data_IF_211322366327
#
_entry.id   IF_211322366327
#
_cell.length_a   1.000
_cell.length_b   1.000
_cell.length_c   1.000
_cell.angle_alpha   90.00
_cell.angle_beta   90.00
_cell.angle_gamma   90.00
#
_symmetry.space_group_name_H-M   'P 1'
#
loop_
_entity.id
_entity.type
_entity.pdbx_description
1 polymer ?
#
# COMPACT_ATOMS: atom_id res chain seq x y z
N UNK A 1 17.79 -3.95 0.76
CA UNK A 1 18.88 -3.43 -0.25
C UNK A 1 17.45 -2.48 -1.04
N UNK A 2 18.53 -1.18 -1.80
CA UNK A 2 17.74 -1.10 -2.95
C UNK A 2 18.02 -0.66 -4.27
N UNK A 3 16.91 -0.70 -5.78
CA UNK A 3 17.68 -0.93 -6.41
C UNK A 3 18.69 0.59 -7.02
N UNK A 4 19.48 1.16 -6.25
CA UNK A 4 20.30 2.50 -6.76
C UNK A 4 21.05 1.73 -7.54
N UNK A 5 21.20 1.95 -9.00
CA UNK A 5 21.76 2.05 -10.29
C UNK A 5 23.43 2.70 -9.66
N UNK A 6 24.85 1.96 -10.51
CA UNK A 6 25.75 2.25 -11.03
C UNK A 6 25.24 3.50 -11.70
N UNK A 7 25.98 5.06 -11.57
CA UNK A 7 26.42 5.69 -12.61
C UNK A 7 27.03 5.60 -14.14
N UNK A 8 27.05 4.78 -14.98
CA UNK A 8 27.15 5.38 -16.23
C UNK A 8 28.40 6.71 -15.96
N UNK A 9 29.60 6.62 -16.07
CA UNK A 9 30.63 7.89 -16.41
C UNK A 9 30.43 8.18 -17.62
N UNK A 10 30.59 9.78 -17.41
CA UNK A 10 31.03 10.30 -18.93
C UNK A 10 32.37 10.30 -19.06
N UNK A 11 32.65 9.51 -19.97
CA UNK A 11 33.76 9.90 -20.71
C UNK A 11 33.83 10.58 -21.87
N UNK A 12 34.83 11.81 -21.99
CA UNK A 12 34.90 12.96 -23.08
C UNK A 12 35.17 12.24 -24.28
N UNK A 13 34.80 13.32 -25.30
CA UNK A 13 34.59 13.10 -27.03
C UNK A 13 36.03 12.88 -27.43
N UNK A 14 36.17 11.71 -28.33
CA UNK A 14 36.81 12.34 -29.59
C UNK A 14 36.10 10.97 -30.79
N UNK A 15 36.44 11.65 -31.64
CA UNK A 15 36.18 10.69 -33.08
C UNK A 15 37.13 11.12 -33.61
N UNK A 16 37.39 10.91 -35.18
CA UNK A 16 36.87 9.24 -36.06
C UNK A 16 37.52 8.66 -36.42
N UNK A 17 37.21 7.36 -37.17
CA UNK A 17 37.66 6.85 -38.08
C UNK A 17 36.62 5.49 -38.37
N UNK A 18 36.11 5.63 -39.37
CA UNK A 18 35.07 4.26 -39.68
C UNK A 18 36.07 2.93 -39.96
N UNK A 19 35.10 2.03 -39.13
CA UNK A 19 35.39 0.32 -39.52
C UNK A 19 33.88 -0.11 -39.85
N UNK A 20 33.26 -0.30 -40.86
CA UNK A 20 31.75 -0.87 -40.99
C UNK A 20 32.02 -1.95 -40.32
N UNK A 21 31.09 -2.42 -39.16
CA UNK A 21 31.07 -3.92 -38.96
C UNK A 21 29.11 -3.87 -38.35
N UNK A 22 28.59 -4.74 -39.26
CA UNK A 22 27.34 -4.52 -39.23
C UNK A 22 27.26 -5.93 -38.05
N UNK A 23 27.42 -5.60 -36.76
CA UNK A 23 26.83 -6.19 -35.55
C UNK A 23 25.68 -6.23 -35.72
N UNK A 24 24.92 -7.45 -36.13
CA UNK A 24 23.07 -7.74 -35.70
C UNK A 24 22.86 -7.06 -34.80
N UNK A 25 21.99 -6.31 -33.96
CA UNK A 25 21.99 -5.61 -32.60
C UNK A 25 20.65 -7.19 -32.40
N UNK A 26 21.04 -8.22 -31.72
CA UNK A 26 19.76 -8.76 -30.94
C UNK A 26 19.57 -7.77 -30.37
N UNK A 27 18.06 -7.92 -30.11
CA UNK A 27 17.72 -6.85 -29.26
C UNK A 27 17.60 -7.18 -27.97
N UNK A 28 18.42 -6.57 -27.64
CA UNK A 28 18.87 -6.71 -25.44
C UNK A 28 17.55 -6.42 -24.89
N UNK A 29 17.56 -7.78 -24.15
CA UNK A 29 16.29 -8.02 -23.38
C UNK A 29 16.53 -6.60 -22.72
N UNK A 30 15.94 -5.57 -22.49
CA UNK A 30 15.80 -4.53 -21.03
C UNK A 30 15.69 -5.23 -20.08
N UNK A 31 16.04 -5.97 -19.07
CA UNK A 31 15.35 -6.84 -18.00
C UNK A 31 14.65 -5.25 -17.17
N UNK A 32 13.62 -5.74 -16.28
CA UNK A 32 12.96 -4.86 -15.57
C UNK A 32 13.45 -4.84 -14.31
N UNK A 33 13.64 -3.45 -14.17
CA UNK A 33 14.46 -3.09 -12.85
C UNK A 33 15.84 -2.88 -12.78
N UNK A 34 16.40 -3.51 -14.29
CA UNK A 34 17.75 -3.42 -14.69
C UNK A 34 18.55 -4.85 -14.01
N UNK A 35 17.71 -5.63 -13.50
CA UNK A 35 17.79 -7.12 -13.45
C UNK A 35 18.35 -7.25 -12.06
N UNK A 36 18.04 -6.18 -10.87
CA UNK A 36 18.48 -6.17 -9.25
C UNK A 36 17.90 -6.69 -8.40
N UNK A 37 17.07 -7.74 -8.98
CA UNK A 37 16.27 -8.68 -7.79
C UNK A 37 16.68 -10.18 -8.15
N UNK A 38 17.94 -10.57 -9.16
CA UNK A 38 18.22 -11.99 -9.72
C UNK A 38 18.94 -12.16 -8.78
N UNK A 39 17.68 -13.83 -8.47
CA UNK A 39 18.17 -14.80 -7.31
C UNK A 39 18.17 -14.14 -5.99
N UNK A 40 16.63 -13.16 -5.85
CA UNK A 40 16.46 -12.49 -4.61
C UNK A 40 15.75 -13.64 -3.99
N UNK A 41 15.52 -13.89 -3.02
CA UNK A 41 14.22 -14.75 -2.29
C UNK A 41 13.08 -14.23 -1.56
N UNK A 42 12.36 -14.96 -0.85
CA UNK A 42 11.09 -14.27 -0.20
C UNK A 42 10.89 -15.73 0.68
N UNK A 43 11.78 -15.19 1.65
CA UNK A 43 11.05 -16.45 2.82
C UNK A 43 10.15 -16.40 3.71
N UNK A 44 9.81 -17.22 4.63
CA UNK A 44 8.88 -17.51 5.78
C UNK A 44 9.46 -17.75 6.51
N UNK A 45 9.02 -17.34 7.99
CA UNK A 45 9.41 -18.36 9.32
C UNK A 45 8.38 -18.19 10.23
N UNK A 46 8.16 -18.85 11.08
CA UNK A 46 6.80 -18.82 12.38
C UNK A 46 7.97 -18.88 13.39
N UNK A 47 8.66 -18.51 13.88
CA UNK A 47 9.61 -18.66 15.34
C UNK A 47 8.21 -19.28 16.46
N UNK A 48 8.98 -20.50 16.95
CA UNK A 48 8.44 -21.26 17.96
C UNK A 48 8.37 -21.28 19.39
N UNK A 49 9.89 -20.52 19.74
CA UNK A 49 10.34 -20.19 21.06
C UNK A 49 10.71 -19.04 21.07
N UNK A 50 11.07 -18.35 22.28
CA UNK A 50 11.87 -16.98 22.43
C UNK A 50 13.30 -16.97 21.94
N UNK A 51 14.01 -18.18 22.27
CA UNK A 51 15.15 -18.42 21.13
C UNK A 51 15.53 -18.44 19.78
N UNK A 52 14.21 -19.00 19.29
CA UNK A 52 14.02 -18.70 18.04
C UNK A 52 13.71 -17.28 18.01
N UNK A 53 13.37 -16.57 18.30
CA UNK A 53 13.25 -15.06 18.29
C UNK A 53 14.23 -14.33 18.56
N UNK A 54 15.12 -14.34 19.69
CA UNK A 54 16.44 -14.12 19.74
C UNK A 54 17.19 -14.32 18.44
N UNK A 55 17.64 -15.52 18.17
CA UNK A 55 18.23 -15.91 16.73
C UNK A 55 17.63 -14.99 15.78
N UNK A 56 16.72 -15.26 15.42
CA UNK A 56 16.31 -14.74 14.03
C UNK A 56 16.26 -12.69 14.16
N UNK A 57 16.12 -12.38 15.33
CA UNK A 57 15.91 -10.89 15.48
C UNK A 57 18.08 -10.94 15.28
N UNK A 58 18.73 -11.37 15.76
CA UNK A 58 20.19 -11.52 15.62
C UNK A 58 20.93 -11.48 14.34
N UNK A 59 20.56 -12.40 13.68
CA UNK A 59 20.91 -13.01 12.33
C UNK A 59 19.93 -11.53 11.08
N UNK A 60 19.02 -11.54 11.70
CA UNK A 60 18.23 -10.53 10.52
C UNK A 60 18.87 -9.28 10.47
N UNK A 61 19.16 -8.48 11.51
CA UNK A 61 20.41 -7.24 12.08
C UNK A 61 21.40 -7.67 11.72
N UNK A 62 22.21 -8.23 11.23
CA UNK A 62 23.62 -8.58 10.47
C UNK A 62 22.85 -8.82 9.00
N UNK A 63 22.39 -9.08 8.52
CA UNK A 63 21.88 -9.28 7.37
C UNK A 63 21.42 -8.19 6.45
N UNK A 64 21.29 -7.38 7.25
CA UNK A 64 19.87 -6.53 6.72
C UNK A 64 18.70 -6.55 5.90
N UNK A 65 18.05 -7.09 6.29
CA UNK A 65 16.94 -8.08 5.35
C UNK A 65 15.89 -6.99 5.35
N UNK A 66 15.12 -7.14 3.94
CA UNK A 66 14.12 -6.07 4.01
C UNK A 66 12.61 -6.86 4.17
N UNK A 67 12.19 -6.82 5.27
CA UNK A 67 10.83 -7.43 6.01
C UNK A 67 10.19 -6.97 5.21
N UNK A 68 9.14 -8.35 4.87
CA UNK A 68 7.62 -7.90 4.54
C UNK A 68 6.35 -7.57 5.21
N UNK A 69 6.60 -8.85 6.08
CA UNK A 69 5.90 -9.01 7.48
C UNK A 69 6.36 -9.57 8.28
N UNK A 70 6.69 -8.95 9.87
CA UNK A 70 6.42 -7.72 10.04
C UNK A 70 6.77 -6.88 9.74
N UNK A 71 6.53 -5.25 9.96
CA UNK A 71 7.37 -4.56 9.14
C UNK A 71 8.46 -3.43 10.45
N UNK A 72 8.64 -4.27 10.76
CA UNK A 72 10.41 -4.22 11.57
C UNK A 72 10.31 -5.57 12.71
N UNK A 73 12.20 -6.03 12.89
CA UNK A 73 12.40 -6.80 13.48
C UNK A 73 12.06 -6.91 15.15
N UNK A 74 11.63 -5.43 15.46
CA UNK A 74 11.34 -5.37 16.46
C UNK A 74 10.25 -6.84 16.98
N UNK A 75 8.93 -6.76 15.95
CA UNK A 75 8.06 -7.40 16.65
C UNK A 75 7.87 -8.97 16.12
N UNK A 76 9.01 -9.77 15.59
CA UNK A 76 9.14 -10.89 15.34
C UNK A 76 9.13 -11.10 16.93
N UNK A 77 7.56 -12.76 17.14
CA UNK A 77 7.59 -13.09 18.58
C UNK A 77 7.25 -14.60 17.95
N UNK A 78 6.92 -14.92 19.49
CA UNK A 78 6.55 -16.43 19.29
C UNK A 78 5.30 -16.23 18.16
N UNK A 79 4.82 -17.46 17.36
CA UNK A 79 3.97 -17.68 16.09
C UNK A 79 3.74 -16.11 15.18
N UNK A 80 4.59 -15.29 15.52
CA UNK A 80 4.72 -14.25 14.37
C UNK A 80 5.10 -14.62 13.04
N UNK A 81 4.14 -14.59 12.09
CA UNK A 81 4.71 -15.21 10.07
C UNK A 81 5.45 -14.11 10.18
N UNK A 82 6.26 -14.43 9.59
CA UNK A 82 7.71 -13.15 9.43
C UNK A 82 8.20 -13.77 8.06
N UNK A 83 7.93 -12.79 7.04
CA UNK A 83 8.32 -13.20 5.53
C UNK A 83 9.28 -12.10 5.39
N UNK A 84 10.21 -12.61 5.05
CA UNK A 84 11.94 -11.77 4.74
C UNK A 84 12.11 -11.87 3.23
N UNK A 85 12.15 -10.46 2.62
CA UNK A 85 13.07 -10.12 1.28
C UNK A 85 14.61 -10.38 1.53
N UNK A 86 15.21 -11.11 1.20
CA UNK A 86 16.99 -11.07 0.79
C UNK A 86 17.19 -11.13 -0.51
N UNK A 87 18.63 -11.01 -0.24
CA UNK A 87 19.19 -11.00 -1.16
C UNK A 87 20.18 -11.92 -2.12
N UNK A 88 20.33 -12.89 -3.14
CA UNK A 88 20.69 -13.88 -3.64
C UNK A 88 21.67 -14.54 -2.67
N UNK A 89 22.93 -13.17 -2.16
CA UNK A 89 24.32 -13.47 -1.11
C UNK A 89 23.77 -13.84 0.25
N UNK A 90 22.81 -13.14 0.37
CA UNK A 90 22.28 -13.58 1.88
C UNK A 90 21.14 -14.12 1.73
N UNK A 91 20.82 -14.64 1.44
CA UNK A 91 20.06 -16.37 1.36
C UNK A 91 20.65 -17.16 1.64
N UNK A 92 21.89 -17.25 0.96
CA UNK A 92 22.71 -18.37 1.37
C UNK A 92 22.96 -18.90 2.81
N UNK A 93 23.87 -17.46 3.61
CA UNK A 93 23.69 -17.52 4.80
C UNK A 93 22.47 -17.35 5.64
N UNK A 94 21.38 -16.76 5.43
CA UNK A 94 20.51 -16.75 6.07
C UNK A 94 19.70 -18.51 6.19
N UNK A 95 19.86 -19.06 4.92
CA UNK A 95 19.26 -20.48 5.12
C UNK A 95 20.23 -21.65 5.61
N UNK A 96 21.50 -21.71 5.43
CA UNK A 96 22.18 -22.07 6.83
C UNK A 96 22.32 -21.99 8.20
N UNK A 97 21.86 -20.67 8.55
CA UNK A 97 21.81 -20.24 9.71
C UNK A 97 20.28 -21.30 10.42
N UNK A 98 19.35 -20.59 9.54
CA UNK A 98 18.26 -21.40 10.25
C UNK A 98 18.14 -23.01 9.70
N UNK A 99 19.29 -23.60 9.44
CA UNK A 99 19.25 -25.12 8.91
C UNK A 99 19.91 -25.53 10.14
N UNK A 100 20.81 -24.42 10.29
CA UNK A 100 22.08 -25.09 12.02
C UNK A 100 20.86 -24.79 13.32
N UNK A 101 20.30 -23.61 12.92
CA UNK A 101 19.20 -23.70 14.18
C UNK A 101 18.25 -24.32 14.18
N UNK A 102 18.03 -24.94 13.08
CA UNK A 102 16.68 -25.74 13.35
C UNK A 102 15.17 -25.30 13.26
N UNK A 103 14.95 -24.16 12.65
CA UNK A 103 14.23 -23.14 12.34
C UNK A 103 13.97 -23.71 11.10
N UNK A 104 12.88 -24.11 11.69
CA UNK A 104 11.32 -24.72 10.03
C UNK A 104 11.39 -22.91 9.37
N UNK A 105 11.23 -22.99 8.02
CA UNK A 105 11.16 -22.03 7.02
C UNK A 105 10.29 -22.65 5.59
N UNK A 106 9.88 -21.88 5.26
CA UNK A 106 9.30 -21.91 3.65
C UNK A 106 10.12 -20.59 2.74
N UNK A 107 10.46 -21.45 1.60
CA UNK A 107 11.01 -20.56 0.68
C UNK A 107 9.46 -19.97 -0.23
N UNK A 108 9.03 -18.90 -0.29
CA UNK A 108 7.84 -18.26 -0.53
C UNK A 108 8.09 -17.96 -2.35
N UNK A 109 8.99 -17.43 -2.26
CA UNK A 109 9.85 -17.22 -3.75
C UNK A 109 10.77 -17.23 -4.44
N UNK A 110 11.23 -18.04 -5.15
CA UNK A 110 12.66 -18.71 -5.41
C UNK A 110 13.36 -17.90 -5.70
N UNK A 111 13.20 -17.36 -6.47
CA UNK A 111 13.58 -16.12 -7.88
C UNK A 111 12.46 -14.72 -8.26
N UNK A 112 12.79 -13.89 -7.27
CA UNK A 112 11.94 -12.64 -7.37
C UNK A 112 12.01 -11.96 -8.75
N UNK A 113 12.80 -11.88 -9.69
CA UNK A 113 13.16 -10.61 -10.93
C UNK A 113 12.73 -11.58 -11.80
N UNK A 114 12.55 -13.09 -12.19
CA UNK A 114 11.73 -14.25 -12.96
C UNK A 114 10.59 -13.96 -12.55
N UNK A 115 9.89 -13.84 -11.28
CA UNK A 115 8.54 -13.77 -10.60
C UNK A 115 8.23 -11.93 -11.43
N UNK A 116 9.22 -10.96 -11.36
CA UNK A 116 8.49 -9.75 -11.52
C UNK A 116 8.51 -9.79 -13.45
N UNK A 117 8.97 -10.63 -13.85
CA UNK A 117 9.05 -10.47 -15.75
C UNK A 117 8.29 -11.47 -16.30
N UNK A 118 7.48 -12.57 -15.54
CA UNK A 118 6.56 -13.37 -15.45
C UNK A 118 5.27 -12.25 -15.55
N UNK A 119 5.44 -11.31 -14.80
CA UNK A 119 3.90 -10.70 -14.68
C UNK A 119 4.42 -9.34 -15.51
N UNK A 120 5.20 -9.25 -15.92
CA UNK A 120 5.31 -7.51 -17.11
C UNK A 120 5.20 -8.45 -18.99
N UNK A 121 5.57 -9.65 -19.10
CA UNK A 121 5.72 -10.26 -20.76
C UNK A 121 4.02 -9.55 -20.82
N UNK A 122 2.63 -9.27 -19.67
CA UNK A 122 1.38 -9.54 -20.26
C UNK A 122 1.20 -7.88 -20.30
N UNK A 123 2.19 -6.87 -19.01
CA UNK A 123 1.93 -5.59 -19.96
C UNK A 123 3.00 -4.82 -21.10
N UNK A 124 3.88 -5.70 -21.42
CA UNK A 124 4.26 -5.02 -22.98
C UNK A 124 3.61 -4.94 -24.38
N UNK A 125 2.50 -6.03 -23.86
CA UNK A 125 1.07 -5.91 -24.91
C UNK A 125 0.15 -4.78 -25.13
N UNK A 126 0.26 -3.73 -24.09
CA UNK A 126 -1.04 -2.76 -23.86
C UNK A 126 -0.83 -1.56 -24.31
N UNK A 127 0.36 -1.05 -24.69
CA UNK A 127 0.56 0.10 -25.11
C UNK A 127 -0.49 1.14 -26.15
N UNK A 128 -2.04 0.43 -26.44
CA UNK A 128 -2.50 1.01 -27.40
C UNK A 128 -4.48 0.94 -27.07
N UNK A 129 -4.51 1.06 -25.53
CA UNK A 129 -5.76 0.75 -25.43
C UNK A 129 -6.36 2.45 -25.04
N UNK A 130 -7.37 3.01 -25.77
CA UNK A 130 -7.96 4.21 -25.72
C UNK A 130 -8.38 4.71 -24.10
N UNK A 131 -8.86 5.90 -23.39
CA UNK A 131 -9.38 5.95 -22.00
C UNK A 131 -10.14 5.46 -22.32
N UNK A 132 -11.72 4.97 -23.26
CA UNK A 132 -12.87 4.00 -23.45
C UNK A 132 -12.61 2.96 -22.81
N UNK A 133 -11.03 2.70 -23.05
CA UNK A 133 -11.15 0.81 -23.00
C UNK A 133 -9.69 0.56 -22.03
N UNK A 134 -10.32 1.83 -20.37
CA UNK A 134 -9.54 1.11 -19.65
C UNK A 134 -9.83 0.13 -18.86
N UNK A 135 -8.96 -0.79 -18.31
CA UNK A 135 -9.25 -1.85 -17.86
C UNK A 135 -8.71 -2.34 -16.54
N UNK A 136 -9.73 -2.52 -15.74
CA UNK A 136 -9.73 -2.33 -13.94
C UNK A 136 -8.90 -3.41 -13.83
N UNK A 137 -8.83 -4.52 -14.37
CA UNK A 137 -8.30 -5.51 -14.02
C UNK A 137 -6.57 -5.60 -14.50
N UNK A 138 -6.10 -4.67 -14.24
CA UNK A 138 -4.44 -4.64 -14.53
C UNK A 138 -4.00 -3.93 -13.57
N UNK A 139 -2.73 -3.71 -13.70
CA UNK A 139 -2.26 -2.86 -12.64
C UNK A 139 -1.62 -1.44 -13.03
N UNK A 140 -2.23 -0.08 -13.05
CA UNK A 140 -1.49 1.05 -13.97
C UNK A 140 -0.52 1.96 -13.41
N UNK A 141 -0.01 2.36 -14.30
CA UNK A 141 1.16 3.36 -13.66
C UNK A 141 0.65 4.65 -13.04
N UNK A 142 1.10 5.53 -12.57
CA UNK A 142 0.39 7.31 -12.08
C UNK A 142 0.08 7.82 -13.29
N UNK A 143 0.58 8.02 -14.50
CA UNK A 143 0.10 8.79 -15.16
C UNK A 143 -1.00 8.15 -15.75
N UNK A 144 -1.31 7.00 -16.48
CA UNK A 144 -2.34 6.24 -16.54
C UNK A 144 -3.43 6.75 -15.68
N UNK A 145 -3.28 6.18 -14.55
CA UNK A 145 -4.07 6.35 -13.27
C UNK A 145 -4.66 8.10 -13.33
N UNK A 146 -3.77 9.13 -13.24
CA UNK A 146 -4.08 10.33 -13.67
C UNK A 146 -4.81 10.72 -14.96
N UNK A 147 -4.46 10.20 -16.00
CA UNK A 147 -5.45 10.54 -17.12
C UNK A 147 -6.91 9.96 -16.73
N UNK A 148 -6.83 8.97 -15.91
CA UNK A 148 -8.31 7.91 -15.73
C UNK A 148 -9.04 8.98 -15.27
N UNK A 149 -8.51 9.96 -13.65
CA UNK A 149 -9.27 10.73 -13.47
C UNK A 149 -9.24 11.96 -13.77
N UNK A 150 -8.39 12.43 -14.48
CA UNK A 150 -8.72 13.32 -15.65
C UNK A 150 -10.44 13.47 -16.91
N UNK A 151 -10.01 11.93 -17.24
CA UNK A 151 -11.05 11.87 -17.89
C UNK A 151 -13.04 11.63 -16.99
N UNK A 152 -13.00 10.67 -16.09
CA UNK A 152 -13.64 10.71 -15.49
C UNK A 152 -14.43 12.10 -15.07
N UNK A 153 -13.60 13.24 -14.40
CA UNK A 153 -13.93 14.02 -14.20
C UNK A 153 -14.73 15.18 -15.33
N UNK A 154 -13.96 14.83 -16.90
CA UNK A 154 -14.70 15.69 -17.53
C UNK A 154 -15.70 15.26 -17.79
N UNK A 155 -16.26 13.86 -18.40
CA UNK A 155 -17.44 12.87 -18.23
C UNK A 155 -18.27 12.54 -17.47
N UNK A 156 -18.29 12.54 -16.13
CA UNK A 156 -19.10 12.09 -14.99
C UNK A 156 -18.97 13.50 -14.12
N UNK A 157 -19.33 14.77 -14.60
CA UNK A 157 -18.97 16.22 -13.89
C UNK A 157 -20.21 16.38 -13.12
N UNK A 158 -21.42 15.13 -13.22
CA UNK A 158 -22.60 15.60 -12.32
C UNK A 158 -22.64 14.61 -11.16
N UNK A 159 -21.27 13.64 -11.19
CA UNK A 159 -21.18 12.70 -9.82
C UNK A 159 -19.70 12.97 -9.29
N UNK A 160 -18.68 13.27 -9.91
CA UNK A 160 -17.85 12.92 -10.16
C UNK A 160 -17.00 14.59 -10.12
N UNK A 161 -16.26 14.83 -9.39
CA UNK A 161 -15.14 16.20 -9.65
C UNK A 161 -13.97 16.00 -8.60
N UNK A 162 -13.05 16.24 -9.82
CA UNK A 162 -11.29 15.81 -8.99
C UNK A 162 -10.90 17.23 -8.76
N UNK A 163 -9.88 17.17 -7.94
CA UNK A 163 -9.24 18.22 -7.54
C UNK A 163 -8.09 18.36 -6.88
N UNK A 164 -7.08 18.95 -6.77
CA UNK A 164 -5.87 18.36 -5.76
C UNK A 164 -6.14 18.85 -4.54
N UNK A 165 -5.30 18.56 -3.19
CA UNK A 165 -5.20 19.00 -1.98
C UNK A 165 -3.74 19.60 -1.62
N UNK A 166 -2.85 19.29 -2.70
CA UNK A 166 -1.53 19.70 -2.64
C UNK A 166 -0.37 19.06 -3.28
N UNK A 167 0.80 19.02 -3.31
CA UNK A 167 1.88 18.49 -3.81
C UNK A 167 2.47 17.74 -2.94
N UNK A 168 3.19 16.36 -3.70
CA UNK A 168 3.95 15.79 -2.86
C UNK A 168 5.99 16.38 -3.26
N UNK A 169 6.58 15.73 -2.51
CA UNK A 169 7.82 16.07 -2.22
C UNK A 169 8.52 16.42 -3.66
N UNK A 170 8.46 15.66 -4.83
CA UNK A 170 8.86 15.72 -5.91
C UNK A 170 7.77 16.95 -6.68
N UNK A 171 6.77 17.45 -6.37
CA UNK A 171 6.00 18.39 -6.94
C UNK A 171 5.12 17.94 -7.50
N UNK A 172 4.72 16.55 -7.79
CA UNK A 172 3.49 15.87 -8.63
C UNK A 172 2.17 16.17 -7.72
N UNK A 173 0.98 16.48 -8.36
CA UNK A 173 -0.32 17.41 -7.67
C UNK A 173 -1.03 15.66 -7.02
N UNK A 174 -1.55 16.23 -6.10
CA UNK A 174 -1.82 15.13 -4.59
C UNK A 174 -3.33 15.29 -4.99
N UNK A 175 -3.66 14.52 -6.20
CA UNK A 175 -5.72 14.81 -6.61
C UNK A 175 -6.18 13.78 -6.21
N UNK A 176 -7.71 14.13 -5.26
CA UNK A 176 -8.85 13.29 -4.94
C UNK A 176 -9.88 13.18 -5.54
N UNK A 177 -10.77 12.53 -5.44
CA UNK A 177 -11.91 12.57 -6.37
C UNK A 177 -13.05 12.59 -5.35
N UNK A 178 -14.00 13.40 -5.48
CA UNK A 178 -15.29 13.57 -4.40
C UNK A 178 -16.38 12.95 -5.69
N UNK A 179 -16.83 12.00 -5.33
CA UNK A 179 -17.76 11.15 -5.88
C UNK A 179 -19.07 11.33 -4.85
N UNK A 180 -20.62 11.29 -5.16
CA UNK A 180 -21.59 11.36 -4.76
C UNK A 180 -22.77 12.73 -5.47
N UNK A 181 -23.81 12.62 -5.66
CA UNK A 181 -24.84 13.50 -6.17
C UNK A 181 -24.82 14.94 -5.73
N UNK A 182 -25.08 15.66 -5.96
CA UNK A 182 -25.38 17.31 -4.78
C UNK A 182 -25.95 17.03 -4.19
N UNK A 183 -25.64 17.67 -2.67
CA UNK A 183 -26.65 18.23 -2.23
C UNK A 183 -25.71 18.62 -0.56
N UNK A 184 -26.40 19.54 0.06
CA UNK A 184 -25.49 20.37 0.47
C UNK A 184 -25.64 19.77 2.04
N UNK A 185 -26.10 19.09 2.49
CA UNK A 185 -26.35 18.40 3.80
C UNK A 185 -25.78 16.54 4.01
N UNK A 186 -24.59 16.20 2.92
CA UNK A 186 -23.93 15.18 3.33
C UNK A 186 -23.21 15.01 4.30
N UNK A 187 -22.95 13.55 4.76
CA UNK A 187 -21.92 13.43 5.47
C UNK A 187 -20.65 12.64 4.67
N UNK A 188 -19.46 12.61 4.58
CA UNK A 188 -18.31 12.18 4.12
C UNK A 188 -17.63 11.18 4.32
N UNK A 189 -17.01 9.97 3.58
CA UNK A 189 -16.44 9.05 3.91
C UNK A 189 -14.99 9.13 3.18
N UNK A 190 -13.81 8.92 3.93
CA UNK A 190 -12.54 9.05 3.30
C UNK A 190 -11.86 7.72 2.52
N UNK A 191 -11.88 7.62 2.12
CA UNK A 191 -10.75 6.64 1.23
C UNK A 191 -9.53 6.92 0.59
N UNK A 192 -8.49 5.80 1.16
CA UNK A 192 -7.00 6.30 0.58
C UNK A 192 -6.55 4.63 0.74
N UNK A 193 -5.48 5.06 -0.74
CA UNK A 193 -5.03 3.91 -1.25
C UNK A 193 -3.32 4.12 -1.59
N UNK A 194 -2.76 3.03 -1.53
CA UNK A 194 -1.36 3.63 -1.67
C UNK A 194 -0.46 4.53 -1.17
N UNK A 195 -0.78 4.66 0.30
CA UNK A 195 0.11 5.09 1.08
C UNK A 195 1.81 4.47 1.19
N UNK A 196 1.80 3.25 1.14
CA UNK A 196 3.08 2.40 1.01
C UNK A 196 3.22 2.29 -0.67
N UNK A 197 3.98 2.34 -1.32
CA UNK A 197 4.19 2.29 -2.52
C UNK A 197 4.18 1.11 -3.60
N UNK A 198 4.90 0.18 -3.01
CA UNK A 198 4.90 -1.49 -3.29
C UNK A 198 3.54 -2.07 -3.71
N UNK A 199 2.32 -1.45 -2.55
CA UNK A 199 1.48 -2.08 -2.23
C UNK A 199 0.10 -1.84 -3.46
N UNK A 200 0.59 -2.48 -4.51
CA UNK A 200 -0.23 -2.16 -5.72
C UNK A 200 -1.94 -2.32 -6.10
N UNK A 201 -1.93 -3.44 -5.61
CA UNK A 201 -3.42 -4.01 -5.00
C UNK A 201 -4.61 -2.61 -4.64
N UNK A 202 -3.64 -2.06 -3.48
CA UNK A 202 -4.23 -0.91 -2.72
C UNK A 202 -4.95 0.44 -4.06
N UNK A 203 -4.19 1.02 -5.12
CA UNK A 203 -4.39 1.87 -5.71
C UNK A 203 -5.44 1.13 -6.76
N UNK A 204 -5.36 0.14 -7.44
CA UNK A 204 -6.46 -1.00 -8.32
C UNK A 204 -7.96 -0.90 -7.40
N UNK A 205 -7.74 -1.22 -6.24
CA UNK A 205 -8.96 -1.12 -5.52
C UNK A 205 -9.35 0.67 -5.32
N UNK A 206 -9.16 1.19 -5.12
CA UNK A 206 -9.99 2.40 -5.11
C UNK A 206 -9.59 3.08 -6.38
N UNK A 207 -9.64 2.70 -7.45
CA UNK A 207 -10.30 2.54 -9.39
C UNK A 207 -11.16 1.51 -8.85
N UNK A 208 -11.25 0.36 -8.83
CA UNK A 208 -12.58 -0.42 -8.85
C UNK A 208 -13.71 0.00 -7.93
N UNK A 209 -13.77 0.96 -7.02
CA UNK A 209 -14.59 1.65 -6.16
C UNK A 209 -15.48 2.22 -6.80
N UNK A 210 -14.74 2.99 -7.47
CA UNK A 210 -14.87 4.19 -8.12
C UNK A 210 -15.57 4.04 -9.69
N UNK A 211 -15.42 2.76 -10.33
CA UNK A 211 -15.90 1.88 -11.44
C UNK A 211 -17.55 1.29 -11.23
N UNK A 212 -17.33 0.93 -10.03
CA UNK A 212 -18.29 -0.15 -9.36
C UNK A 212 -19.33 0.94 -9.20
N UNK A 213 -18.94 2.24 -8.37
CA UNK A 213 -19.88 3.11 -8.21
C UNK A 213 -20.61 3.96 -9.40
N UNK A 214 -19.94 3.82 -10.72
CA UNK A 214 -20.31 4.65 -11.60
C UNK A 214 -21.13 4.12 -12.47
N UNK A 215 -21.18 2.71 -12.34
CA UNK A 215 -21.46 0.99 -13.22
C UNK A 215 -22.87 1.26 -12.45
N UNK A 216 -22.84 1.07 -11.55
CA UNK A 216 -24.29 -0.02 -10.41
C UNK A 216 -24.77 1.24 -9.47
N UNK A 217 -24.84 2.70 -9.74
CA UNK A 217 -25.47 3.88 -8.72
C UNK A 217 -27.15 3.98 -9.37
N UNK A 218 -27.67 3.62 -10.56
CA UNK A 218 -28.74 3.56 -11.18
C UNK A 218 -29.08 1.91 -10.68
N UNK A 219 -28.66 1.02 -10.83
CA UNK A 219 -29.26 -0.34 -10.94
C UNK A 219 -28.96 -1.19 -9.20
N UNK A 220 -28.16 -0.71 -8.75
CA UNK A 220 -27.89 -1.35 -6.84
C UNK A 220 -28.14 -0.56 -5.99
N UNK A 221 -29.30 -0.75 -5.59
CA UNK A 221 -29.64 -0.04 -4.51
C UNK A 221 -29.00 0.32 -3.16
N UNK A 222 -28.29 -0.34 -3.02
CA UNK A 222 -27.11 -0.05 -1.93
C UNK A 222 -26.40 1.02 -2.14
N UNK A 223 -25.66 1.38 -3.45
CA UNK A 223 -24.78 2.12 -3.77
C UNK A 223 -25.83 3.44 -4.52
N UNK A 224 -27.09 3.26 -4.47
CA UNK A 224 -27.76 4.45 -5.07
C UNK A 224 -27.88 5.05 -3.55
N UNK A 225 -28.04 4.46 -2.48
CA UNK A 225 -28.34 5.34 -0.92
C UNK A 225 -27.13 5.35 -0.68
N UNK A 226 -25.68 4.76 -0.73
CA UNK A 226 -24.41 5.36 -0.52
C UNK A 226 -24.55 6.54 -1.36
N UNK A 227 -24.96 6.83 -2.51
CA UNK A 227 -24.00 8.04 -3.31
C UNK A 227 -25.34 8.90 -2.81
N UNK A 228 -26.65 8.94 -2.65
CA UNK A 228 -27.38 9.83 -2.31
C UNK A 228 -27.50 10.37 -0.65
N UNK A 229 -26.23 9.75 -0.10
CA UNK A 229 -26.75 10.29 1.58
C UNK A 229 -25.29 10.52 2.06
N UNK A 230 -23.60 10.38 1.04
CA UNK A 230 -22.61 10.36 1.20
C UNK A 230 -21.78 10.92 0.36
N UNK A 231 -20.91 11.82 0.71
CA UNK A 231 -19.92 12.03 -0.49
C UNK A 231 -18.57 10.64 -0.44
N UNK A 232 -17.75 10.30 -1.32
CA UNK A 232 -16.78 9.33 -1.14
C UNK A 232 -15.50 10.69 -1.87
N UNK A 233 -14.68 11.10 -0.65
CA UNK A 233 -13.39 11.35 -1.13
C UNK A 233 -12.53 10.34 -1.52
N UNK A 234 -12.05 9.94 -2.04
CA UNK A 234 -11.30 9.18 -3.02
C UNK A 234 -9.99 9.75 -3.33
N UNK A 235 -8.51 9.23 -2.25
CA UNK A 235 -7.56 9.48 -2.75
C UNK A 235 -6.77 8.01 -3.49
N UNK A 236 -6.68 7.77 -4.90
CA UNK A 236 -6.21 6.61 -5.64
C UNK A 236 -5.06 6.38 -5.04
N UNK A 237 -4.19 7.26 -5.24
CA UNK A 237 -2.55 7.19 -4.63
C UNK A 237 -2.38 7.80 -3.84
N UNK A 238 -2.17 8.16 -2.29
CA UNK A 238 -1.22 8.79 -1.71
C UNK A 238 -0.20 9.43 -1.93
N UNK A 239 0.91 8.20 -2.23
CA UNK A 239 2.42 8.31 -1.97
C UNK A 239 2.54 8.41 -3.55
N UNK A 240 2.52 9.48 -4.19
CA UNK A 240 2.75 9.64 -5.27
C UNK A 240 3.98 9.44 -6.46
N UNK A 241 5.00 10.09 -5.39
CA UNK A 241 6.41 9.87 -5.67
C UNK A 241 7.26 8.60 -5.60
N UNK A 242 6.61 7.78 -4.41
CA UNK A 242 6.99 6.70 -4.09
C UNK A 242 6.63 5.70 -4.99
N UNK A 243 5.41 5.97 -5.50
CA UNK A 243 4.03 4.76 -6.00
C UNK A 243 4.86 4.92 -7.33
N UNK A 244 5.22 6.08 -7.85
CA UNK A 244 5.93 6.21 -9.62
C UNK A 244 7.25 5.74 -9.55
N UNK A 245 8.54 5.66 -8.64
CA UNK A 245 9.53 5.43 -8.12
C UNK A 245 9.12 3.56 -8.34
N UNK A 246 8.63 2.93 -7.53
CA UNK A 246 7.93 1.52 -7.87
C UNK A 246 7.97 0.82 -9.10
N UNK A 247 7.20 1.94 -10.16
CA UNK A 247 7.18 1.30 -11.69
C UNK A 247 8.56 2.07 -12.52
N UNK A 248 9.33 2.76 -12.19
CA UNK A 248 10.60 2.87 -12.81
C UNK A 248 11.98 2.54 -12.37
N UNK A 249 12.21 2.37 -11.20
CA UNK A 249 12.97 1.86 -10.02
C UNK A 249 13.27 0.98 -9.10
N UNK A 250 12.62 0.78 -8.68
CA UNK A 250 12.08 -0.59 -7.08
C UNK A 250 10.96 -0.76 -7.22
N UNK A 251 10.75 -1.57 -7.63
CA UNK A 251 9.16 -2.59 -7.10
C UNK A 251 9.08 -2.49 -5.83
N UNK A 252 9.54 -2.57 -4.78
CA UNK A 252 9.85 -2.88 -3.47
C UNK A 252 9.93 -1.99 -2.76
N UNK A 253 10.18 -0.24 -3.47
CA UNK A 253 10.11 0.74 -2.93
C UNK A 253 8.62 1.03 -1.49
N UNK A 254 8.93 1.39 -0.55
CA UNK A 254 7.60 1.37 0.36
C UNK A 254 7.67 3.36 0.27
N UNK A 255 8.72 3.59 0.93
CA UNK A 255 8.15 5.31 1.71
C UNK A 255 7.76 6.10 0.62
N UNK A 256 7.53 7.57 1.15
CA UNK A 256 8.05 8.52 0.33
C UNK A 256 9.10 8.76 -0.48
N UNK A 257 9.28 9.68 -1.11
CA UNK A 257 10.75 10.27 -1.72
C UNK A 257 11.45 11.52 -1.48
N UNK A 258 11.08 12.10 0.13
CA UNK A 258 12.11 13.28 0.68
C UNK A 258 13.27 13.03 0.71
N UNK A 259 14.17 13.90 0.61
CA UNK A 259 15.41 13.84 0.68
C UNK A 259 15.79 14.23 2.47
N UNK A 260 16.87 13.36 2.98
CA UNK A 260 17.41 13.81 4.21
C UNK A 260 18.46 14.26 3.81
N UNK A 261 19.04 15.38 4.55
CA UNK A 261 20.21 16.25 4.33
C UNK A 261 21.73 15.38 4.65
N UNK A 262 21.47 14.72 5.90
CA UNK A 262 22.34 14.10 6.84
C UNK A 262 22.97 12.74 6.23
N UNK A 263 21.64 11.98 5.29
CA UNK A 263 22.10 10.67 4.88
C UNK A 263 21.73 10.70 3.46
N UNK A 264 22.28 9.10 2.85
CA UNK A 264 22.17 9.44 1.29
C UNK A 264 20.75 8.60 0.82
N UNK A 265 20.28 8.32 2.34
CA UNK A 265 18.85 7.17 2.66
C UNK A 265 17.57 8.80 2.43
N UNK A 266 16.52 7.82 1.23
CA UNK A 266 15.31 8.97 0.93
C UNK A 266 14.34 8.05 1.61
N UNK A 267 13.46 8.94 1.63
CA UNK A 267 11.98 8.65 2.25
C UNK A 267 11.55 8.30 3.80
N UNK A 268 10.18 8.59 4.04
CA UNK A 268 9.80 8.44 5.42
C UNK A 268 8.75 7.65 5.11
N UNK A 269 8.24 6.71 6.28
CA UNK A 269 6.86 6.19 6.13
C UNK A 269 6.02 6.91 6.61
N UNK A 270 5.42 6.91 5.50
CA UNK A 270 4.35 7.83 5.89
C UNK A 270 2.93 7.58 6.30
N UNK A 271 2.90 6.29 7.09
CA UNK A 271 2.00 5.61 7.96
C UNK A 271 2.59 5.52 9.19
N UNK A 272 4.18 6.31 9.18
CA UNK A 272 4.69 6.43 10.37
C UNK A 272 4.49 8.20 10.88
N UNK A 273 4.24 9.06 10.26
CA UNK A 273 4.64 10.26 10.15
C UNK A 273 3.53 11.18 10.84
N UNK A 274 2.51 10.86 11.38
CA UNK A 274 1.34 11.41 11.69
C UNK A 274 1.44 11.37 12.98
N UNK A 275 1.03 12.86 13.21
CA UNK A 275 0.84 13.70 14.72
C UNK A 275 0.19 12.91 15.80
N UNK A 276 0.50 11.40 16.24
CA UNK A 276 -0.44 10.68 16.80
C UNK A 276 0.40 9.66 17.57
N UNK A 277 0.80 10.31 18.84
CA UNK A 277 1.74 9.15 19.55
C UNK A 277 3.38 9.08 18.47
N UNK A 278 3.81 10.32 17.87
CA UNK A 278 4.54 10.34 16.98
C UNK A 278 5.92 9.83 16.99
N UNK A 279 6.25 8.45 16.45
CA UNK A 279 7.54 8.10 16.46
C UNK A 279 7.97 7.48 17.88
N UNK A 280 6.91 6.80 18.82
CA UNK A 280 7.20 6.04 19.53
C UNK A 280 7.37 4.30 19.31
N UNK A 281 7.09 3.80 19.94
CA UNK A 281 7.00 2.41 19.55
C UNK A 281 6.77 1.84 18.12
N UNK A 282 7.68 1.16 17.64
CA UNK A 282 6.90 0.87 16.40
C UNK A 282 7.07 1.26 15.00
N UNK A 283 7.64 3.00 15.25
CA UNK A 283 8.91 3.53 14.59
C UNK A 283 9.99 3.41 14.43
N UNK A 284 10.90 4.05 13.50
CA UNK A 284 12.25 3.92 13.26
C UNK A 284 12.98 5.75 13.18
N UNK A 285 13.82 6.05 14.41
CA UNK A 285 14.57 7.42 13.98
C UNK A 285 15.40 7.14 13.43
N UNK A 286 15.87 6.53 12.44
CA UNK A 286 16.87 6.13 11.73
C UNK A 286 16.47 6.17 10.28
N UNK A 287 17.28 6.92 9.33
CA UNK A 287 16.38 7.56 8.33
C UNK A 287 16.65 6.23 7.04
N UNK A 288 17.31 5.24 6.86
CA UNK A 288 17.33 3.97 6.40
C UNK A 288 16.40 3.14 6.20
N UNK A 289 15.93 3.08 7.61
CA UNK A 289 15.02 2.05 8.18
C UNK A 289 13.46 2.21 7.16
N UNK A 290 13.25 1.18 6.74
CA UNK A 290 11.79 1.69 6.02
C UNK A 290 10.69 1.69 7.01
N UNK A 291 10.61 1.74 8.11
CA UNK A 291 9.34 2.28 9.28
C UNK A 291 10.35 3.76 9.97
N UNK A 292 11.13 4.68 9.25
CA UNK A 292 11.81 5.73 9.63
C UNK A 292 10.37 6.56 9.69
N UNK A 293 10.17 7.52 10.84
CA UNK A 293 9.36 8.01 11.52
C UNK A 293 9.02 9.52 10.38
N UNK A 294 10.30 10.02 9.88
CA UNK A 294 10.73 10.97 9.82
C UNK A 294 11.33 12.36 10.65
N UNK A 295 11.16 13.63 10.54
CA UNK A 295 12.36 14.39 11.26
C UNK A 295 11.20 14.74 12.17
N UNK A 296 9.76 15.09 11.87
CA UNK A 296 8.83 15.26 12.82
C UNK A 296 7.62 15.29 12.38
N UNK A 297 6.73 15.13 13.29
CA UNK A 297 5.02 14.39 12.90
C UNK A 297 4.43 15.52 11.56
N UNK A 298 4.41 14.82 10.47
CA UNK A 298 3.78 15.14 9.63
C UNK A 298 4.85 15.94 8.54
N UNK A 299 6.27 15.54 8.73
CA UNK A 299 7.27 16.34 7.76
C UNK A 299 6.75 15.82 6.39
N UNK A 300 6.41 14.85 6.32
CA UNK A 300 5.76 14.64 4.62
C UNK A 300 4.84 15.81 3.84
N UNK A 301 5.26 16.25 3.03
CA UNK A 301 3.95 17.27 2.39
C UNK A 301 2.77 16.15 2.06
N UNK A 302 2.57 14.82 1.50
CA UNK A 302 1.98 14.04 1.06
C UNK A 302 1.03 13.60 2.59
N UNK A 303 1.77 13.56 3.57
CA UNK A 303 0.44 13.28 4.90
C UNK A 303 0.30 14.63 5.71
N UNK A 304 0.98 15.94 5.12
CA UNK A 304 0.73 17.32 5.29
C UNK A 304 -0.82 17.51 4.98
N UNK A 305 -0.74 17.43 3.19
CA UNK A 305 -1.99 17.63 3.03
C UNK A 305 -3.09 17.02 3.04
N UNK A 306 -2.96 15.79 3.52
CA UNK A 306 -4.31 14.91 3.84
C UNK A 306 -4.89 15.02 4.75
N UNK A 307 -3.91 15.60 6.03
CA UNK A 307 -4.28 15.46 7.41
C UNK A 307 -4.34 17.18 7.53
N UNK A 308 -4.30 18.23 6.53
CA UNK A 308 -5.04 19.24 6.62
C UNK A 308 -6.14 19.94 5.95
N UNK A 309 -6.24 18.38 5.21
CA UNK A 309 -7.88 18.23 4.16
C UNK A 309 -8.78 17.72 5.50
N UNK A 310 -8.32 16.82 5.82
CA UNK A 310 -9.13 16.07 6.96
C UNK A 310 -9.79 17.13 8.33
N UNK A 311 -8.37 17.43 8.68
CA UNK A 311 -8.90 18.60 9.48
C UNK A 311 -9.76 19.81 9.74
N UNK A 312 -9.68 20.10 8.41
CA UNK A 312 -10.82 20.85 7.85
C UNK A 312 -12.18 20.84 7.76
N UNK A 313 -12.60 19.29 7.45
CA UNK A 313 -13.57 18.43 6.89
C UNK A 313 -13.81 18.13 8.23
N UNK A 314 -13.19 17.50 9.43
CA UNK A 314 -13.55 16.64 10.34
C UNK A 314 -14.93 16.96 10.91
N UNK A 315 -15.96 17.47 10.81
CA UNK A 315 -17.17 17.37 11.06
C UNK A 315 -18.41 16.66 10.14
N UNK A 316 -17.88 16.12 8.97
CA UNK A 316 -18.58 15.85 7.92
C UNK A 316 -17.83 14.67 7.28
N UNK A 317 -16.52 14.06 8.11
CA UNK A 317 -16.08 12.83 7.49
C UNK A 317 -16.70 11.85 8.62
N UNK A 318 -16.97 11.12 8.69
CA UNK A 318 -17.66 10.05 9.25
C UNK A 318 -17.07 8.70 9.57
N UNK A 319 -16.28 8.45 7.99
CA UNK A 319 -15.65 7.34 8.15
C UNK A 319 -13.91 7.50 7.61
N UNK A 320 -12.78 6.80 7.82
CA UNK A 320 -11.70 7.04 7.27
C UNK A 320 -11.03 5.57 6.82
N UNK A 321 -10.75 5.04 5.38
CA UNK A 321 -10.97 3.87 5.25
C UNK A 321 -9.81 4.09 4.33
N UNK A 322 -8.12 3.09 4.93
CA UNK A 322 -6.92 2.85 4.36
C UNK A 322 -6.78 1.57 4.01
N UNK A 323 -6.16 1.98 2.67
CA UNK A 323 -6.25 0.57 1.73
C UNK A 323 -4.79 0.05 1.66
N UNK A 324 -4.21 -1.00 1.75
CA UNK A 324 -2.68 -1.61 2.18
C UNK A 324 -2.98 -3.12 1.69
N UNK A 325 -1.58 -3.67 1.63
CA UNK A 325 -1.33 -5.29 2.02
C UNK A 325 -0.02 -5.19 2.25
N UNK A 326 0.13 -6.58 2.25
CA UNK A 326 -0.76 -7.70 2.26
C UNK A 326 -0.73 -8.33 3.95
N UNK A 327 -2.00 -9.42 4.18
CA UNK A 327 -2.38 -10.20 5.02
C UNK A 327 -3.74 -10.76 5.47
N UNK A 328 -4.39 -10.05 4.62
CA UNK A 328 -6.29 -10.40 4.61
C UNK A 328 -6.64 -10.11 6.21
N UNK A 329 -6.71 -8.77 6.12
CA UNK A 329 -6.78 -7.99 7.71
C UNK A 329 -7.68 -6.53 7.55
N UNK A 330 -8.53 -7.27 8.54
CA UNK A 330 -9.53 -5.40 8.50
C UNK A 330 -9.45 -5.02 10.28
N UNK A 331 -8.58 -3.94 10.01
CA UNK A 331 -8.14 -3.38 11.92
C UNK A 331 -8.32 -2.22 11.97
N UNK A 332 -8.55 -1.56 13.02
CA UNK A 332 -9.07 -0.60 13.33
C UNK A 332 -8.20 0.10 15.02
N UNK A 333 -8.71 1.15 15.39
CA UNK A 333 -7.75 1.64 16.65
C UNK A 333 -7.70 0.73 18.10
N UNK A 334 -7.07 0.84 18.65
CA UNK A 334 -5.78 1.41 18.30
C UNK A 334 -4.39 0.30 17.86
N UNK A 335 -3.62 1.01 16.95
CA UNK A 335 -2.06 0.75 16.49
C UNK A 335 -1.14 1.20 17.69
N UNK A 336 -1.11 2.00 18.38
CA UNK A 336 -0.09 2.60 19.54
C UNK A 336 0.06 2.04 20.85
N UNK A 337 -0.70 1.27 21.42
CA UNK A 337 -1.22 0.90 22.70
C UNK A 337 -2.26 -0.29 22.52
N UNK A 338 -2.63 -0.86 23.45
CA UNK A 338 -3.21 -2.06 24.19
C UNK A 338 -4.17 -1.07 24.67
N UNK A 339 -5.40 -0.58 24.23
CA UNK A 339 -6.87 -0.88 24.96
C UNK A 339 -7.93 -0.83 23.65
N UNK A 340 -8.88 -0.49 24.95
CA UNK A 340 -10.71 -0.59 24.02
C UNK A 340 -10.76 1.14 23.42
N UNK A 341 -11.30 1.25 22.24
CA UNK A 341 -11.87 2.67 21.72
C UNK A 341 -12.81 2.55 22.36
N UNK A 342 -13.42 4.14 22.33
CA UNK A 342 -14.27 4.27 23.36
C UNK A 342 -16.05 3.97 22.67
N UNK A 343 -16.08 3.81 21.25
CA UNK A 343 -17.46 3.18 20.49
C UNK A 343 -16.94 2.26 20.00
N UNK A 344 -16.16 0.77 20.97
CA UNK A 344 -15.86 -0.21 20.19
C UNK A 344 -17.34 -1.22 19.67
N UNK A 345 -18.23 -1.23 20.59
CA UNK A 345 -19.35 -2.22 20.17
C UNK A 345 -19.40 -1.78 18.88
N UNK A 346 -19.98 -0.35 18.05
CA UNK A 346 -20.25 -0.13 17.15
C UNK A 346 -19.03 -0.62 16.04
N UNK A 347 -17.83 0.15 16.05
CA UNK A 347 -16.76 -0.20 15.52
C UNK A 347 -16.94 -2.08 14.51
N UNK A 348 -16.26 -2.75 16.11
CA UNK A 348 -16.18 -4.36 15.83
C UNK A 348 -17.68 -5.23 15.19
N UNK A 349 -18.87 -4.14 15.63
CA UNK A 349 -19.51 -4.52 14.80
C UNK A 349 -19.38 -4.69 13.52
N UNK A 350 -19.32 -3.20 13.18
CA UNK A 350 -18.81 -3.15 11.75
C UNK A 350 -18.22 -4.09 10.94
N UNK A 351 -17.53 -4.01 11.93
CA UNK A 351 -15.63 -4.92 10.95
C UNK A 351 -16.36 -6.73 10.98
N UNK A 352 -16.93 -6.88 11.93
CA UNK A 352 -17.55 -8.54 11.83
C UNK A 352 -18.39 -8.33 10.88
N UNK A 353 -19.42 -7.97 10.52
CA UNK A 353 -20.22 -7.61 9.35
C UNK A 353 -19.84 -7.56 7.79
N UNK A 354 -18.85 -6.78 7.50
CA UNK A 354 -17.65 -6.12 6.71
C UNK A 354 -17.12 -7.68 6.42
N UNK A 355 -16.40 -8.43 7.44
CA UNK A 355 -15.06 -9.50 6.85
C UNK A 355 -16.33 -10.55 6.86
N UNK A 356 -17.03 -11.12 7.29
CA UNK A 356 -18.51 -11.87 6.81
C UNK A 356 -18.84 -11.61 5.37
N UNK A 357 -19.31 -10.44 5.24
CA UNK A 357 -19.69 -9.95 3.83
C UNK A 357 -18.71 -10.14 2.23
N UNK A 358 -17.23 -9.67 3.02
CA UNK A 358 -16.20 -10.09 2.21
C UNK A 358 -16.04 -11.63 2.10
N UNK A 359 -16.27 -12.68 2.87
CA UNK A 359 -15.86 -13.83 2.93
C UNK A 359 -17.20 -14.85 2.57
N UNK A 360 -18.33 -14.16 1.60
CA UNK A 360 -19.56 -14.46 1.46
C UNK A 360 -19.40 -15.30 0.27
N UNK A 361 -18.27 -13.80 -0.74
CA UNK A 361 -17.96 -14.15 -2.43
C UNK A 361 -17.29 -15.01 -2.64
N UNK A 362 -15.79 -15.49 -2.19
CA UNK A 362 -15.04 -16.76 -2.15
C UNK A 362 -14.29 -17.36 -1.03
N UNK A 363 -15.29 -17.19 0.16
CA UNK A 363 -14.85 -17.84 1.11
C UNK A 363 -13.36 -17.34 1.71
N UNK A 364 -12.78 -16.02 1.46
CA UNK A 364 -11.72 -15.74 2.02
C UNK A 364 -11.41 -15.10 3.24
N UNK A 365 -11.02 -15.66 4.24
CA UNK A 365 -11.38 -15.34 5.68
C UNK A 365 -9.90 -14.11 5.90
N UNK A 366 -10.57 -12.99 6.64
CA UNK A 366 -10.10 -12.11 7.03
C UNK A 366 -10.31 -12.01 8.58
N UNK A 367 -8.76 -11.89 9.20
CA UNK A 367 -8.44 -11.54 10.92
C UNK A 367 -8.94 -9.88 10.98
N UNK A 368 -10.29 -9.65 11.99
CA UNK A 368 -9.84 -7.98 12.05
C UNK A 368 -9.76 -8.01 13.88
N UNK A 369 -9.71 -6.55 14.36
CA UNK A 369 -9.37 -6.46 15.61
C UNK A 369 -9.05 -4.92 15.55
N UNK A 370 -8.57 -4.71 16.63
CA UNK A 370 -7.86 -3.83 17.34
C UNK A 370 -6.48 -3.95 16.50
N UNK A 371 -5.90 -3.01 15.99
CA UNK A 371 -4.45 -3.24 14.94
C UNK A 371 -2.95 -3.38 16.09
N UNK A 372 -3.55 -3.21 17.17
CA UNK A 372 -1.46 -3.61 18.41
C UNK A 372 -1.99 -5.01 18.69
N UNK A 373 -3.39 -5.53 18.86
CA UNK A 373 -3.37 -6.85 18.95
C UNK A 373 -3.30 -7.90 17.51
N UNK A 374 -4.14 -7.67 16.48
CA UNK A 374 -4.51 -8.02 15.46
C UNK A 374 -3.16 -8.46 14.42
N UNK A 375 -2.17 -7.14 14.36
CA UNK A 375 -1.26 -6.66 13.42
C UNK A 375 -0.16 -7.11 14.44
N UNK A 376 0.38 -5.97 15.37
CA UNK A 376 1.49 -5.27 15.90
C UNK A 376 1.33 -3.94 16.32
N UNK A 377 2.01 -3.48 17.25
CA UNK A 377 2.04 -2.44 17.83
C UNK A 377 2.51 -1.49 17.36
N UNK A 378 1.67 0.05 16.76
CA UNK A 378 2.88 0.80 16.06
C UNK A 378 2.02 2.62 15.55
N UNK A 379 3.21 3.37 16.12
CA UNK A 379 3.12 4.59 16.45
C UNK A 379 2.49 5.66 15.58
N UNK A 380 2.15 7.10 14.98
CA UNK A 380 2.17 7.54 13.69
C UNK A 380 1.15 7.09 12.61
N UNK A 381 0.28 6.19 12.98
CA UNK A 381 -0.20 5.34 11.58
C UNK A 381 -1.35 6.38 11.60
N UNK A 382 -2.41 6.58 10.34
CA UNK A 382 -3.14 7.39 9.73
C UNK A 382 -4.54 7.34 10.19
N UNK A 383 -4.69 5.94 10.75
CA UNK A 383 -5.74 5.61 11.04
C UNK A 383 -6.10 6.11 12.61
N UNK A 384 -5.44 5.26 13.45
CA UNK A 384 -5.02 6.22 15.12
C UNK A 384 -5.18 7.79 14.60
N UNK A 385 -4.52 8.31 13.85
CA UNK A 385 -4.93 10.08 13.90
C UNK A 385 -5.80 10.59 13.12
N UNK A 386 -6.77 10.24 12.67
CA UNK A 386 -8.25 9.86 12.08
C UNK A 386 -8.88 9.76 12.95
N UNK A 387 -8.89 8.72 13.82
CA UNK A 387 -9.82 8.34 15.19
C UNK A 387 -9.36 9.61 16.32
N UNK A 388 -8.64 9.92 16.62
CA UNK A 388 -8.43 10.83 17.46
C UNK A 388 -8.63 12.23 17.10
N UNK A 389 -8.77 12.31 15.38
CA UNK A 389 -9.02 13.95 15.28
C UNK A 389 -10.77 13.98 15.34
N UNK A 390 -11.49 12.78 15.67
CA UNK A 390 -12.96 12.63 15.26
C UNK A 390 -13.36 11.93 14.39
N UNK A 391 -13.13 11.59 13.95
CA UNK A 391 -13.94 10.41 12.79
C UNK A 391 -14.11 9.28 13.44
N UNK A 392 -15.03 9.02 13.37
CA UNK A 392 -15.67 7.55 14.38
C UNK A 392 -15.90 6.53 14.51
N UNK A 393 -15.69 6.41 12.85
CA UNK A 393 -15.09 4.56 12.17
C UNK A 393 -13.57 5.03 11.24
N UNK A 394 -12.67 4.60 11.71
CA UNK A 394 -11.39 4.49 11.02
C UNK A 394 -11.04 3.25 11.05
N UNK A 395 -10.67 2.59 9.82
CA UNK A 395 -10.43 1.64 9.26
C UNK A 395 -8.77 1.33 8.70
N UNK A 396 -8.06 0.33 8.54
CA UNK A 396 -6.97 -0.13 7.49
C UNK A 396 -7.58 -1.34 7.09
N UNK A 397 -7.67 -1.54 5.86
CA UNK A 397 -7.21 -3.03 5.01
C UNK A 397 -6.28 -3.30 4.85
N UNK A 398 -5.93 -4.96 5.16
CA UNK A 398 -4.67 -5.11 4.90
C UNK A 398 -5.18 -6.28 3.43
N UNK A 399 -4.84 -6.18 2.59
CA UNK A 399 -5.93 -6.93 1.17
C UNK A 399 -5.29 -8.07 1.02
N UNK A 400 -5.53 -8.81 -0.01
CA UNK A 400 -4.95 -10.04 -0.26
C UNK A 400 -3.37 -10.00 -0.57
N UNK A 401 -2.36 -11.00 -0.49
CA UNK A 401 -3.25 -12.45 -0.12
C UNK A 401 -2.65 -12.57 1.53
N UNK A 402 -2.00 -13.78 1.65
CA UNK A 402 -1.03 -14.32 3.22
C UNK A 402 0.26 -14.07 2.79
N UNK A 403 0.90 -13.86 1.65
CA UNK A 403 2.26 -13.76 1.25
C UNK A 403 2.70 -15.13 0.53
N UNK A 404 1.96 -15.77 -0.53
CA UNK A 404 2.20 -16.52 -1.58
C UNK A 404 2.73 -15.84 -2.35
N UNK A 405 2.03 -14.57 -3.04
CA UNK A 405 2.97 -13.45 -4.24
C UNK A 405 2.97 -12.30 -2.79
N UNK A 406 2.25 -12.14 -1.98
CA UNK A 406 2.95 -11.21 -1.40
C UNK A 406 2.66 -9.68 -2.04
N UNK A 407 3.26 -8.79 -2.17
CA UNK A 407 3.26 -7.51 -2.86
C UNK A 407 3.43 -7.84 -4.26
N UNK A 408 3.38 -8.85 -4.96
CA UNK A 408 3.49 -9.12 -6.28
C UNK A 408 1.66 -9.74 -6.90
N UNK A 409 0.94 -9.63 -5.77
CA UNK A 409 -0.45 -10.01 -6.00
C UNK A 409 -0.95 -10.13 -8.04
N UNK A 410 -0.93 -11.54 -8.85
CA UNK A 410 -1.19 -11.34 -10.08
C UNK A 410 -2.46 -10.56 -10.26
N UNK A 411 -2.42 -10.06 -11.77
CA UNK A 411 -3.02 -9.02 -11.88
C UNK A 411 -5.03 -9.96 -12.08
N UNK A 412 -4.81 -11.36 -12.21
CA UNK A 412 -5.97 -12.05 -12.70
C UNK A 412 -6.86 -12.12 -10.94
N UNK A 413 -6.05 -11.81 -9.99
CA UNK A 413 -6.48 -11.41 -8.71
C UNK A 413 -7.12 -10.13 -8.11
N UNK A 414 -6.74 -9.21 -9.38
CA UNK A 414 -7.49 -7.66 -8.87
C UNK A 414 -8.95 -7.56 -8.67
N UNK A 415 -9.55 -8.21 -9.80
CA UNK A 415 -10.88 -8.65 -9.58
C UNK A 415 -11.68 -9.19 -8.34
N UNK A 416 -11.35 -10.38 -8.47
CA UNK A 416 -11.57 -11.14 -7.10
C UNK A 416 -10.99 -10.62 -5.80
N UNK A 417 -10.51 -10.07 -5.46
CA UNK A 417 -9.75 -9.29 -4.28
C UNK A 417 -10.41 -7.60 -4.53
N UNK A 418 -10.62 -7.19 -5.77
CA UNK A 418 -11.78 -6.05 -5.11
C UNK A 418 -12.93 -6.28 -5.04
N UNK A 419 -13.81 -7.42 -6.06
CA UNK A 419 -14.97 -7.66 -5.80
C UNK A 419 -15.61 -7.76 -4.36
N UNK A 420 -14.71 -8.97 -3.57
CA UNK A 420 -14.91 -9.18 -1.93
C UNK A 420 -14.81 -8.16 -1.34
N UNK A 421 -13.82 -7.33 -1.59
CA UNK A 421 -13.49 -5.95 -0.70
C UNK A 421 -14.66 -5.09 -0.32
N UNK A 422 -15.30 -4.90 -1.96
CA UNK A 422 -16.90 -3.63 -2.73
C UNK A 422 -17.26 -3.99 -1.10
N UNK A 423 -17.60 -5.53 -1.05
CA UNK A 423 -18.91 -5.82 -0.52
C UNK A 423 -18.55 -5.28 1.02
N UNK A 424 -17.18 -5.46 1.48
CA UNK A 424 -17.31 -4.68 3.02
C UNK A 424 -16.97 -3.75 3.36
N UNK A 425 -16.74 -2.76 2.13
CA UNK A 425 -17.20 -1.52 1.99
C UNK A 425 -18.32 -0.94 2.07
N UNK A 426 -19.27 -1.72 1.70
CA UNK A 426 -20.72 -1.34 1.62
C UNK A 426 -21.05 -1.74 2.63
N UNK A 427 -20.66 -2.74 3.44
CA UNK A 427 -20.86 -2.89 4.39
C UNK A 427 -21.07 -2.05 5.58
N UNK A 428 -19.48 -1.68 5.70
CA UNK A 428 -18.76 -0.65 6.83
C UNK A 428 -19.82 0.90 6.70
N UNK A 429 -20.58 1.44 5.77
CA UNK A 429 -20.58 2.55 5.01
C UNK A 429 -21.96 2.66 5.29
N UNK A 430 -22.66 1.70 4.81
CA UNK A 430 -24.44 1.49 5.38
C UNK A 430 -24.63 1.21 6.96
N UNK A 431 -23.51 1.06 7.64
CA UNK A 431 -23.34 1.00 8.91
C UNK A 431 -23.59 2.43 9.48
N UNK A 432 -22.46 3.13 9.08
CA UNK A 432 -22.52 4.54 9.16
C UNK A 432 -24.14 5.49 9.16
N UNK A 433 -24.51 4.78 8.16
CA UNK A 433 -26.25 4.89 8.30
C UNK A 433 -27.04 4.93 8.83
N UNK A 434 -26.74 3.93 9.62
CA UNK A 434 -27.63 3.77 10.68
C UNK A 434 -27.11 4.37 11.87
N UNK A 435 -27.94 5.06 13.18
CA UNK A 435 -27.53 5.49 14.33
C UNK A 435 -26.99 4.26 15.62
N UNK A 436 -25.60 4.31 15.53
CA UNK A 436 -24.90 3.13 16.63
C UNK A 436 -25.69 3.05 17.70
N UNK A 437 -26.45 1.94 18.01
CA UNK A 437 -27.33 2.21 19.43
C UNK A 437 -26.06 2.45 20.60
#
# INVERSE_FOLDING_TARGET
MKCLGKRRGRAAAFLPLCWLFLKVLQPGHSHLYNNCYAGDKVIRFIPKTEEEVYALKKISHQLKVDLWQPSSISYVSEGTVTDVHIPQNGSRALLAFLQEANIRYKILIEDLQKTLEKGSNLQTQRNRRSLSGYNYEVYHSLEEIQNWMHHLNKTHSGLIHMFSIGRSYEGRSLFILKLGRRSRLKRAVWIDCGIHAREWIGPAFCQWFVKEALLTHKSDPAMRKMLNHLYFYIMPVFNVDGYHFSWTNDRFWRKTRSRNSRFRCRGVDANRNWKVKWCDEGASMHPCDDTYCGPFPESEPEVKAVANFLRKHRKHIRAYLSFHAYAQMLLYPYSYKYATIPNFSCVESAAYKAVNALQSVYGVQYRYGPASTTLYVSSGSSMDWAYKNGIPYAFAFELRDTGHFGFLLPEMLIKPTCTETMLAVKNITMHLLKKCP
#
